data_IF_832245647776
#
_entry.id   IF_832245647776
#
_cell.length_a   1.000
_cell.length_b   1.000
_cell.length_c   1.000
_cell.angle_alpha   90.00
_cell.angle_beta   90.00
_cell.angle_gamma   90.00
#
_symmetry.space_group_name_H-M   'P 1'
#
loop_
_entity.id
_entity.type
_entity.pdbx_description
1 polymer ?
#
# COMPACT_ATOMS: atom_id res chain seq x y z
N UNK A 1 2.33 -19.11 2.75
CA UNK A 1 2.67 -18.28 4.08
C UNK A 1 1.90 -17.87 5.19
N UNK A 2 2.55 -17.74 6.19
CA UNK A 2 1.55 -16.97 7.30
C UNK A 2 1.58 -15.95 7.22
N UNK A 3 1.91 -14.83 6.88
CA UNK A 3 1.47 -13.52 6.03
C UNK A 3 0.80 -13.49 5.23
N UNK A 4 0.52 -14.25 4.44
CA UNK A 4 -0.57 -14.31 3.22
C UNK A 4 -2.28 -14.85 3.74
N UNK A 5 -2.15 -16.14 4.63
CA UNK A 5 -3.28 -16.57 5.30
C UNK A 5 -4.04 -15.65 5.91
N UNK A 6 -2.32 -14.13 6.85
CA UNK A 6 -3.35 -13.28 7.90
C UNK A 6 -3.47 -12.19 6.68
N UNK A 7 -3.18 -12.36 5.54
CA UNK A 7 -3.57 -10.86 4.83
C UNK A 7 -5.11 -11.35 4.12
N UNK A 8 -5.37 -12.28 3.65
CA UNK A 8 -6.54 -13.00 3.47
C UNK A 8 -7.31 -12.35 4.29
N UNK A 9 -7.29 -13.35 5.48
CA UNK A 9 -8.21 -12.83 6.22
C UNK A 9 -9.00 -11.13 6.48
N UNK A 10 -7.54 -10.59 6.62
CA UNK A 10 -8.05 -9.36 6.73
C UNK A 10 -9.29 -8.06 6.32
N UNK A 11 -8.89 -9.34 4.59
CA UNK A 11 -9.75 -8.34 3.61
C UNK A 11 -10.91 -8.75 3.08
N UNK A 12 -11.95 -9.84 3.63
CA UNK A 12 -12.77 -10.73 3.48
C UNK A 12 -13.91 -9.96 3.44
N UNK A 13 -15.29 -9.84 2.80
CA UNK A 13 -16.50 -9.35 2.47
C UNK A 13 -17.68 -10.16 2.55
N UNK A 14 -18.81 -9.36 2.69
CA UNK A 14 -19.98 -10.38 3.26
C UNK A 14 -20.55 -9.72 1.45
N UNK A 15 -19.75 -8.62 1.02
CA UNK A 15 -20.95 -8.04 -0.30
C UNK A 15 -19.82 -8.88 -1.84
N UNK A 16 -21.10 -9.48 -2.43
CA UNK A 16 -20.18 -10.52 -3.30
C UNK A 16 -19.77 -9.74 -4.34
N UNK A 17 -19.91 -8.54 -4.90
CA UNK A 17 -19.42 -7.91 -5.88
C UNK A 17 -17.86 -7.80 -5.43
N UNK A 18 -17.60 -7.21 -4.22
CA UNK A 18 -16.59 -6.80 -3.47
C UNK A 18 -15.47 -8.39 -3.67
N UNK A 19 -16.24 -8.84 -2.77
CA UNK A 19 -15.60 -11.04 -2.53
C UNK A 19 -14.92 -10.90 -4.23
N UNK A 20 -15.62 -10.87 -4.86
CA UNK A 20 -15.32 -11.19 -6.62
C UNK A 20 -13.69 -10.19 -6.46
N UNK A 21 -13.69 -9.08 -6.69
CA UNK A 21 -13.16 -7.79 -6.97
C UNK A 21 -11.51 -8.61 -6.70
N UNK A 22 -11.61 -8.77 -4.77
CA UNK A 22 -10.83 -9.25 -3.89
C UNK A 22 -10.27 -10.90 -4.47
N UNK A 23 -10.76 -11.32 -4.56
CA UNK A 23 -10.09 -12.34 -5.74
C UNK A 23 -9.65 -12.34 -6.69
N UNK A 24 -9.98 -11.30 -7.48
CA UNK A 24 -8.96 -10.57 -8.79
C UNK A 24 -8.02 -10.16 -8.60
N UNK A 25 -7.86 -9.70 -7.28
CA UNK A 25 -6.78 -8.54 -6.81
C UNK A 25 -5.56 -9.59 -6.51
N UNK A 26 -6.36 -10.25 -5.75
CA UNK A 26 -4.87 -11.66 -4.84
C UNK A 26 -4.73 -12.33 -5.92
N UNK A 27 -5.08 -13.01 -7.39
CA UNK A 27 -4.33 -13.58 -7.88
C UNK A 27 -3.62 -12.88 -8.87
N UNK A 28 -3.50 -12.06 -8.78
CA UNK A 28 -2.39 -10.56 -9.35
C UNK A 28 -1.45 -10.33 -8.43
N UNK A 29 -1.06 -10.81 -7.19
CA UNK A 29 0.04 -10.41 -6.53
C UNK A 29 1.58 -10.05 -7.03
N UNK A 30 2.21 -8.93 -6.53
CA UNK A 30 2.93 -8.53 -7.28
C UNK A 30 3.98 -9.69 -6.41
N UNK A 31 5.55 -8.88 -6.68
CA UNK A 31 6.38 -9.82 -5.57
C UNK A 31 7.02 -9.31 -4.55
N UNK A 32 5.77 -8.51 -3.68
CA UNK A 32 5.73 -8.44 -2.43
C UNK A 32 6.60 -7.69 -1.60
N UNK A 33 7.81 -6.46 -2.10
CA UNK A 33 9.01 -6.31 -2.17
C UNK A 33 8.95 -5.74 -0.47
N UNK A 34 7.37 -4.76 -0.34
CA UNK A 34 7.40 -4.04 0.83
C UNK A 34 7.08 -4.82 2.14
N UNK A 35 6.01 -6.08 2.37
CA UNK A 35 5.90 -6.87 3.57
C UNK A 35 7.58 -7.61 3.56
N UNK A 36 8.13 -8.36 2.42
CA UNK A 36 9.26 -8.79 3.14
C UNK A 36 10.56 -7.97 3.38
N UNK A 37 10.25 -6.31 2.91
CA UNK A 37 11.21 -6.04 3.75
C UNK A 37 10.87 -5.72 5.06
N UNK A 38 9.55 -5.48 5.66
CA UNK A 38 9.26 -5.56 7.09
C UNK A 38 9.99 -6.27 7.87
N UNK A 39 9.53 -7.99 7.43
CA UNK A 39 9.84 -9.23 8.01
C UNK A 39 11.31 -9.31 7.78
N UNK A 40 11.84 -8.84 7.07
CA UNK A 40 13.67 -8.93 6.87
C UNK A 40 14.34 -8.21 7.89
N UNK A 41 13.51 -7.12 8.21
CA UNK A 41 14.40 -6.12 8.74
C UNK A 41 14.34 -6.31 10.43
N UNK A 42 12.67 -6.54 10.41
CA UNK A 42 12.44 -7.60 11.89
C UNK A 42 13.25 -8.70 12.58
N UNK A 43 13.79 -9.62 11.26
CA UNK A 43 14.73 -10.81 11.18
C UNK A 43 16.27 -10.20 11.92
N UNK A 44 16.47 -9.17 11.25
CA UNK A 44 17.79 -8.62 11.16
C UNK A 44 17.59 -7.99 12.99
N UNK A 45 16.91 -6.91 13.31
CA UNK A 45 16.78 -6.33 14.96
C UNK A 45 16.40 -7.31 15.61
N UNK A 46 15.82 -8.26 15.30
CA UNK A 46 15.26 -9.29 16.24
C UNK A 46 16.65 -10.18 17.19
N UNK A 47 16.84 -9.83 18.55
CA UNK A 47 17.88 -11.11 19.03
C UNK A 47 18.01 -12.03 18.92
N UNK A 48 16.84 -13.26 18.52
CA UNK A 48 16.70 -14.67 18.60
C UNK A 48 16.01 -14.72 16.78
N UNK A 49 16.03 -13.96 16.51
CA UNK A 49 15.15 -13.69 14.77
C UNK A 49 13.85 -14.21 14.50
N UNK A 50 13.76 -14.06 15.84
CA UNK A 50 11.88 -14.32 16.08
C UNK A 50 10.74 -13.12 15.78
N UNK A 51 10.27 -13.46 14.57
CA UNK A 51 9.42 -12.78 14.46
C UNK A 51 7.90 -12.22 14.58
N UNK A 52 7.43 -11.07 15.38
CA UNK A 52 5.95 -11.16 16.32
C UNK A 52 5.20 -10.88 15.82
N UNK A 53 3.57 -11.01 16.08
CA UNK A 53 2.64 -11.42 15.76
C UNK A 53 2.60 -9.29 15.38
N UNK A 54 2.76 -8.62 15.84
CA UNK A 54 2.98 -7.10 15.54
C UNK A 54 3.59 -6.90 14.60
N UNK A 55 4.80 -7.39 14.20
CA UNK A 55 5.30 -7.65 12.95
C UNK A 55 4.47 -8.12 12.00
N UNK A 56 3.95 -8.96 11.78
CA UNK A 56 3.32 -9.88 10.79
C UNK A 56 2.11 -8.41 10.38
N UNK A 57 1.16 -7.90 11.20
CA UNK A 57 0.52 -6.97 11.26
C UNK A 57 0.96 -5.63 10.62
N UNK A 58 2.01 -4.99 10.85
CA UNK A 58 2.87 -3.86 10.32
C UNK A 58 3.08 -4.42 8.67
N UNK A 59 3.76 -6.05 8.35
CA UNK A 59 3.70 -6.32 7.49
C UNK A 59 2.41 -6.29 6.40
N UNK A 60 0.77 -6.55 6.87
CA UNK A 60 -0.46 -6.89 6.28
C UNK A 60 -0.82 -5.12 6.44
N UNK A 61 -0.58 -4.43 7.40
CA UNK A 61 -0.73 -2.82 7.24
C UNK A 61 -0.34 -2.17 5.61
N UNK A 62 1.30 -2.24 5.71
CA UNK A 62 1.93 -1.74 4.88
C UNK A 62 1.05 -2.41 3.08
N UNK A 63 1.21 -3.54 3.12
CA UNK A 63 1.04 -4.40 1.45
C UNK A 63 -1.13 -3.60 0.90
N UNK A 64 -1.63 -3.26 2.31
CA UNK A 64 -3.38 -2.52 2.47
C UNK A 64 -2.89 -1.57 1.55
N UNK A 65 -2.11 -0.37 2.77
CA UNK A 65 -2.09 0.38 1.86
C UNK A 65 -1.67 0.97 0.82
N UNK A 66 -0.46 0.02 0.00
CA UNK A 66 -0.05 -0.69 -1.04
C UNK A 66 -0.92 -0.69 -1.86
N UNK A 67 -1.74 -1.44 -1.75
CA UNK A 67 -2.63 -2.41 -3.03
C UNK A 67 -3.77 -0.76 -2.72
N UNK A 68 -4.77 -0.07 -2.14
CA UNK A 68 -5.04 1.07 -1.91
C UNK A 68 -4.46 2.20 -3.03
N UNK A 69 -3.10 2.56 -3.00
CA UNK A 69 -2.64 3.17 -3.79
C UNK A 69 -2.76 2.89 -4.96
N UNK A 70 -2.27 2.07 -5.51
CA UNK A 70 -2.30 1.49 -6.63
C UNK A 70 -3.44 1.47 -7.22
N UNK A 71 -4.54 1.38 -6.61
CA UNK A 71 -6.15 1.40 -7.56
C UNK A 71 -6.61 2.83 -7.23
N UNK A 72 -6.04 3.90 -7.12
CA UNK A 72 -6.34 5.01 -6.82
C UNK A 72 -5.44 5.78 -7.97
N UNK A 73 -3.82 5.31 -7.97
CA UNK A 73 -3.09 5.74 -9.25
C UNK A 73 -3.63 5.36 -10.41
N UNK A 74 -3.86 3.77 -10.41
CA UNK A 74 -4.47 3.82 -11.84
C UNK A 74 -5.86 4.56 -12.07
N UNK A 75 -6.74 5.19 -10.89
CA UNK A 75 -7.32 5.97 -11.53
C UNK A 75 -7.27 7.19 -11.89
N UNK A 76 -6.22 7.76 -11.61
CA UNK A 76 -5.90 9.33 -11.62
C UNK A 76 -5.03 8.83 -13.04
N UNK A 77 -4.39 8.35 -12.94
CA UNK A 77 -3.39 8.01 -13.99
C UNK A 77 -4.31 7.63 -15.44
N UNK A 78 -5.24 7.35 -15.41
CA UNK A 78 -5.91 7.01 -16.42
C UNK A 78 -5.54 5.56 -16.76
N UNK A 79 -4.80 4.61 -15.70
CA UNK A 79 -4.31 3.51 -16.62
C UNK A 79 -5.18 2.35 -16.47
N UNK A 80 -5.58 1.72 -17.92
CA UNK A 80 -6.18 0.55 -18.40
C UNK A 80 -5.53 -0.95 -17.85
N UNK A 81 -3.59 -0.91 -18.02
CA UNK A 81 -3.15 -2.05 -17.94
C UNK A 81 -2.38 -1.79 -16.97
N UNK A 82 -2.16 -2.82 -15.74
CA UNK A 82 -1.27 -2.81 -14.97
C UNK A 82 -0.48 -4.49 -14.59
N UNK A 83 0.76 -4.58 -15.32
CA UNK A 83 1.66 -5.94 -15.17
C UNK A 83 0.80 -7.09 -15.97
N UNK A 84 0.50 -6.79 -17.52
CA UNK A 84 -0.34 -7.46 -18.15
C UNK A 84 -1.68 -7.87 -17.83
N UNK A 85 -2.33 -7.05 -17.07
CA UNK A 85 -3.72 -7.52 -16.86
C UNK A 85 -4.37 -5.86 -16.76
N UNK A 86 -5.43 -5.94 -16.68
CA UNK A 86 -6.98 -5.01 -17.07
C UNK A 86 -7.16 -4.48 -15.59
N UNK A 87 -7.03 -3.10 -15.48
CA UNK A 87 -6.67 -2.05 -14.05
C UNK A 87 -8.76 -2.49 -13.55
N UNK A 88 -8.94 -2.32 -11.93
CA UNK A 88 -9.87 -2.02 -11.43
C UNK A 88 -10.89 -1.58 -12.44
N UNK A 89 -10.79 0.26 -12.43
CA UNK A 89 -11.26 1.11 -13.24
C UNK A 89 -11.56 0.58 -14.46
N UNK A 90 -10.97 -0.16 -15.20
CA UNK A 90 -10.95 -0.43 -16.27
C UNK A 90 -12.07 -1.64 -16.58
N UNK A 91 -12.20 -2.85 -15.41
CA UNK A 91 -13.16 -3.71 -15.43
C UNK A 91 -14.45 -3.04 -14.81
N UNK A 92 -14.11 -2.76 -14.02
CA UNK A 92 -15.63 -2.27 -12.92
C UNK A 92 -15.93 -0.65 -12.90
N UNK A 93 -14.98 0.83 -13.91
CA UNK A 93 -15.12 1.68 -13.69
C UNK A 93 -14.78 2.38 -12.48
N UNK A 94 -14.27 3.84 -12.45
CA UNK A 94 -14.01 4.48 -11.90
C UNK A 94 -14.37 4.94 -10.25
N UNK A 95 -15.56 4.94 -10.41
CA UNK A 95 -16.99 4.75 -9.32
C UNK A 95 -16.39 3.72 -8.34
N UNK A 96 -16.43 2.05 -8.75
CA UNK A 96 -15.85 1.09 -7.96
C UNK A 96 -14.76 0.79 -7.36
N UNK A 97 -13.96 1.68 -8.21
CA UNK A 97 -12.35 1.30 -8.42
C UNK A 97 -12.16 2.17 -6.87
N UNK A 98 -12.46 3.09 -7.11
CA UNK A 98 -12.68 4.26 -5.57
C UNK A 98 -12.85 3.82 -4.68
N UNK A 99 -14.31 3.17 -4.33
CA UNK A 99 -14.62 2.17 -3.29
C UNK A 99 -13.73 0.77 -2.92
N UNK A 100 -13.30 0.24 -3.97
CA UNK A 100 -12.54 -0.70 -3.18
C UNK A 100 -11.20 -0.27 -2.96
N UNK A 101 -10.45 0.81 -3.48
CA UNK A 101 -9.22 1.62 -2.70
C UNK A 101 -9.83 2.00 -1.35
N UNK A 102 -10.62 2.71 -1.30
CA UNK A 102 -11.13 3.23 0.44
C UNK A 102 -11.36 2.06 1.41
N UNK A 103 -11.94 0.72 0.81
CA UNK A 103 -12.04 -0.50 1.16
C UNK A 103 -10.74 -1.02 1.63
N UNK A 104 -9.48 -1.15 1.16
CA UNK A 104 -8.77 -1.38 1.44
C UNK A 104 -7.72 -0.52 2.90
N UNK A 105 -8.43 0.71 2.51
CA UNK A 105 -7.41 1.76 3.44
C UNK A 105 -8.48 1.68 4.96
N UNK A 106 -9.31 1.58 4.70
CA UNK A 106 -10.53 1.02 5.80
C UNK A 106 -10.36 -0.22 6.41
N UNK A 107 -9.69 -1.09 5.87
CA UNK A 107 -8.81 -2.39 6.44
C UNK A 107 -7.39 -2.13 7.17
N UNK A 108 -6.71 -1.04 6.80
CA UNK A 108 -5.50 -1.06 7.17
C UNK A 108 -5.77 0.05 8.35
N UNK A 109 -6.72 0.78 8.48
CA UNK A 109 -7.23 1.43 9.87
C UNK A 109 -7.64 0.61 10.71
N UNK A 110 -8.77 -0.64 10.64
CA UNK A 110 -9.19 -1.48 11.55
C UNK A 110 -7.86 -1.81 11.57
N UNK A 111 -6.72 -3.00 11.20
CA UNK A 111 -5.91 -3.87 11.77
C UNK A 111 -4.84 -2.91 12.69
N UNK A 112 -4.45 -1.61 12.66
CA UNK A 112 -4.16 -1.07 13.67
C UNK A 112 -4.99 -0.81 14.88
N UNK A 113 -5.82 -0.24 14.74
CA UNK A 113 -6.81 0.37 15.94
C UNK A 113 -7.53 -1.12 16.82
N UNK A 114 -7.94 -1.97 15.83
CA UNK A 114 -8.12 -3.18 17.04
C UNK A 114 -7.44 -4.07 17.77
N UNK A 115 -5.95 -3.65 16.91
CA UNK A 115 -4.88 -4.24 17.77
C UNK A 115 -3.87 -3.48 18.99
N UNK A 116 -4.70 -1.57 18.48
CA UNK A 116 -4.19 -0.76 19.82
C UNK A 116 -2.19 -0.56 18.83
N UNK A 117 -2.07 -1.07 17.67
CA UNK A 117 -1.03 -0.55 17.39
C UNK A 117 -0.99 0.50 16.91
N UNK A 118 -1.27 1.58 17.36
CA UNK A 118 -1.03 3.57 17.15
C UNK A 118 0.03 3.89 16.82
N UNK A 119 0.89 3.28 16.96
CA UNK A 119 3.14 3.47 16.33
C UNK A 119 2.73 3.32 15.21
N UNK A 120 2.07 1.92 14.80
CA UNK A 120 2.45 1.50 13.37
C UNK A 120 1.19 2.22 12.38
N UNK A 121 0.14 3.04 13.13
CA UNK A 121 -0.36 3.28 12.02
C UNK A 121 -0.08 5.08 11.88
N UNK A 122 0.93 5.17 12.86
CA UNK A 122 1.53 6.87 12.83
C UNK A 122 1.95 6.67 11.58
N UNK A 123 3.56 5.97 11.58
CA UNK A 123 4.28 5.68 10.57
C UNK A 123 3.75 5.89 9.41
N UNK A 124 2.65 4.74 9.09
CA UNK A 124 2.17 4.69 8.29
C UNK A 124 1.10 5.90 7.26
N UNK A 125 0.59 6.55 8.34
CA UNK A 125 0.09 7.65 7.74
C UNK A 125 0.95 9.05 7.65
N UNK A 126 1.81 9.06 8.39
CA UNK A 126 3.20 9.81 7.37
C UNK A 126 3.32 9.37 6.00
N UNK A 127 3.45 8.41 5.62
CA UNK A 127 4.18 8.00 4.28
C UNK A 127 2.97 8.07 3.52
N UNK A 128 1.82 7.64 4.05
CA UNK A 128 0.87 8.12 2.87
C UNK A 128 0.56 9.82 2.84
N UNK A 129 0.58 10.31 3.55
CA UNK A 129 0.83 12.03 3.82
C UNK A 129 1.58 12.17 2.40
N UNK A 130 3.15 11.62 2.88
CA UNK A 130 4.15 12.03 1.62
C UNK A 130 3.71 11.38 0.49
N UNK A 131 3.23 10.43 0.18
CA UNK A 131 3.09 10.09 -1.16
C UNK A 131 1.72 11.11 -2.05
N UNK A 132 0.87 11.21 -1.07
CA UNK A 132 -0.26 12.18 -1.84
C UNK A 132 0.27 13.73 -2.11
N UNK A 133 1.23 13.99 -0.99
CA UNK A 133 1.59 15.42 -1.38
C UNK A 133 2.58 14.95 -2.55
N UNK A 134 3.30 13.90 -2.67
CA UNK A 134 4.16 13.50 -4.23
C UNK A 134 3.46 13.67 -5.45
N UNK A 135 2.23 13.13 -5.30
CA UNK A 135 1.31 13.23 -6.37
C UNK A 135 0.90 14.47 -6.90
N UNK A 136 0.50 14.73 -5.67
CA UNK A 136 0.02 16.08 -6.29
C UNK A 136 1.17 17.35 -6.73
N UNK A 137 2.33 17.02 -5.98
CA UNK A 137 3.11 18.00 -6.59
C UNK A 137 3.87 17.31 -8.29
N UNK A 138 3.85 16.40 -8.50
CA UNK A 138 3.97 15.98 -9.63
C UNK A 138 2.87 16.80 -10.48
N UNK A 139 1.73 16.59 -10.35
CA UNK A 139 0.38 17.12 -11.18
C UNK A 139 0.97 18.09 -11.63
N UNK A 140 1.11 19.19 -10.27
CA UNK A 140 1.41 20.66 -10.17
C UNK A 140 2.32 21.05 -11.28
N UNK A 141 3.70 19.68 -11.19
CA UNK A 141 5.00 20.19 -11.59
C UNK A 141 4.74 19.82 -13.39
N UNK A 142 4.31 18.44 -13.97
CA UNK A 142 4.33 18.09 -14.99
C UNK A 142 3.32 19.24 -15.94
N UNK A 143 2.50 20.37 -15.16
CA UNK A 143 2.40 21.48 -16.51
C UNK A 143 2.80 22.79 -16.53
N UNK A 144 4.58 22.58 -16.04
CA UNK A 144 5.15 23.60 -15.79
C UNK A 144 6.06 23.29 -16.66
N UNK A 145 6.45 21.78 -17.32
CA UNK A 145 7.71 21.35 -18.47
C UNK A 145 8.76 21.73 -17.64
N UNK A 146 9.31 22.38 -16.37
CA UNK A 146 10.37 22.87 -15.89
C UNK A 146 10.26 21.81 -14.56
N UNK A 147 11.23 20.66 -14.92
CA UNK A 147 11.64 19.85 -13.50
C UNK A 147 13.10 19.92 -12.90
N UNK A 148 13.59 20.89 -12.08
CA UNK A 148 14.99 20.26 -11.76
C UNK A 148 15.41 18.90 -11.52
N UNK A 149 16.39 18.80 -11.07
CA UNK A 149 17.06 17.38 -10.81
C UNK A 149 16.66 17.29 -8.94
N UNK A 150 16.76 18.40 -8.44
CA UNK A 150 16.38 18.62 -7.33
C UNK A 150 14.95 18.42 -6.73
N UNK A 151 13.93 19.18 -7.73
CA UNK A 151 12.91 18.55 -7.73
C UNK A 151 12.48 16.97 -7.96
N UNK A 152 12.84 16.72 -9.07
CA UNK A 152 12.98 15.11 -9.46
C UNK A 152 13.16 14.21 -8.27
N UNK A 153 14.38 14.48 -6.97
CA UNK A 153 14.83 13.67 -6.72
C UNK A 153 13.52 14.30 -4.90
N UNK A 154 13.35 15.17 -4.54
CA UNK A 154 12.36 15.38 -4.12
C UNK A 154 10.83 14.75 -4.05
N UNK A 155 10.45 14.99 -5.72
CA UNK A 155 9.47 13.98 -5.85
C UNK A 155 9.70 12.10 -5.81
N UNK A 156 10.80 11.55 -6.19
CA UNK A 156 10.99 10.05 -5.93
C UNK A 156 10.76 9.61 -4.13
N UNK A 157 11.63 10.57 -3.97
CA UNK A 157 11.21 10.41 -2.31
C UNK A 157 10.52 10.58 -1.60
N UNK A 158 9.64 11.48 -2.56
CA UNK A 158 8.30 11.23 -1.36
C UNK A 158 7.26 10.23 -1.93
N UNK A 159 7.10 9.76 -3.19
CA UNK A 159 6.30 9.14 -3.67
C UNK A 159 6.91 7.68 -3.62
N UNK A 160 8.06 7.23 -3.94
CA UNK A 160 8.62 5.88 -3.69
C UNK A 160 8.99 5.38 -2.54
N UNK A 161 10.26 6.30 -1.92
CA UNK A 161 11.13 6.29 -1.09
C UNK A 161 10.27 6.18 0.16
N UNK A 162 9.88 6.77 0.69
CA UNK A 162 8.88 7.04 1.46
C UNK A 162 8.21 5.80 2.26
N UNK A 163 7.48 5.12 1.74
CA UNK A 163 7.28 3.89 1.68
C UNK A 163 8.01 2.53 1.66
N UNK A 164 9.08 2.65 1.18
CA UNK A 164 10.32 1.66 1.14
C UNK A 164 11.04 2.31 3.15
N UNK A 165 10.81 2.99 3.23
CA UNK A 165 11.40 3.82 4.52
C UNK A 165 11.03 3.45 5.85
N UNK A 166 9.44 3.82 5.68
CA UNK A 166 8.49 3.09 6.27
C UNK A 166 8.49 1.62 6.57
N UNK A 167 8.41 1.05 5.72
CA UNK A 167 8.72 -1.01 5.76
C UNK A 167 9.83 -0.88 6.63
N UNK A 168 11.22 -0.08 6.08
CA UNK A 168 11.93 -0.60 7.34
C UNK A 168 12.15 -0.06 8.74
N UNK A 169 11.52 0.89 9.16
CA UNK A 169 11.38 1.49 10.34
C UNK A 169 10.01 0.24 11.12
N UNK A 170 9.17 0.14 10.13
CA UNK A 170 8.23 -1.12 11.01
C UNK A 170 8.84 -2.03 11.34
N UNK A 171 9.50 -2.69 10.66
CA UNK A 171 10.36 -3.96 11.10
C UNK A 171 11.72 -3.92 12.23
N UNK A 172 11.56 -2.35 12.17
CA UNK A 172 13.13 -2.44 13.62
C UNK A 172 12.33 -1.84 14.58
#
# INVERSE_FOLDING_TARGET
LIHEKQFYRSISSKVKLLDFILIYILKRKGKQIRPILVLLFAKMFSKKGIISQKTYRAANLVELIHSASLIHDDIVDDSHIRRNFLTINALWKNKIAVLVGDFFLSKALLVSTENKDYDLLNEVSLAVKEISEGELYQIQKSRSFKLSEKEYLELISKKTASLFACCCKLGS
#
